data_IF_948247362372
#
_entry.id   IF_948247362372
#
_cell.length_a   1.000
_cell.length_b   1.000
_cell.length_c   1.000
_cell.angle_alpha   90.00
_cell.angle_beta   90.00
_cell.angle_gamma   90.00
#
_symmetry.space_group_name_H-M   'P 1'
#
loop_
_entity.id
_entity.type
_entity.pdbx_description
1 polymer ?
#
# COMPACT_ATOMS: atom_id res chain seq x y z
N UNK A 1 -1.23 6.85 15.36
CA UNK A 1 -0.44 6.39 14.06
C UNK A 1 0.53 5.34 14.59
N UNK A 2 0.69 4.14 14.04
CA UNK A 2 1.50 2.90 13.87
C UNK A 2 0.31 1.64 13.41
N UNK A 3 -0.18 1.41 11.83
CA UNK A 3 -1.10 0.56 11.72
C UNK A 3 -0.48 0.61 10.54
N UNK A 4 0.78 1.01 9.99
CA UNK A 4 1.96 0.71 9.27
C UNK A 4 2.48 -0.61 9.23
N UNK A 5 3.12 -0.41 10.34
CA UNK A 5 4.62 -1.46 10.42
C UNK A 5 3.71 -2.74 11.35
N UNK A 6 2.42 -3.03 11.85
CA UNK A 6 1.54 -3.94 11.71
C UNK A 6 0.55 -5.07 10.86
N UNK A 7 0.17 -4.23 10.12
CA UNK A 7 -0.53 -4.42 8.92
C UNK A 7 0.44 -5.32 7.90
N UNK A 8 1.77 -4.75 7.37
CA UNK A 8 2.63 -4.66 6.46
C UNK A 8 3.27 -6.33 6.64
N UNK A 9 3.44 -6.25 8.18
CA UNK A 9 3.83 -8.00 8.75
C UNK A 9 3.41 -8.95 8.81
N UNK A 10 1.86 -8.45 9.01
CA UNK A 10 0.76 -9.54 8.93
C UNK A 10 0.33 -10.01 7.19
N UNK A 11 0.19 -9.04 6.32
CA UNK A 11 0.44 -9.37 5.26
C UNK A 11 1.83 -9.37 4.42
N UNK A 12 2.87 -9.66 4.95
CA UNK A 12 3.86 -9.91 4.03
C UNK A 12 4.71 -11.50 4.44
N UNK A 13 4.21 -11.14 6.17
CA UNK A 13 5.09 -12.68 6.70
C UNK A 13 4.28 -13.86 7.05
N UNK A 14 3.30 -13.14 7.97
CA UNK A 14 2.23 -14.19 8.14
C UNK A 14 1.24 -14.76 7.07
N UNK A 15 0.77 -14.23 6.57
CA UNK A 15 -0.55 -14.26 5.36
C UNK A 15 0.09 -15.46 4.72
N UNK A 16 1.43 -15.41 3.88
CA UNK A 16 1.75 -16.32 2.98
C UNK A 16 1.64 -17.59 4.09
N UNK A 17 2.18 -17.84 5.56
CA UNK A 17 2.27 -19.02 6.10
C UNK A 17 0.93 -19.35 6.22
N UNK A 18 -0.14 -18.65 6.71
CA UNK A 18 -1.75 -19.40 6.63
C UNK A 18 -2.36 -19.26 5.59
N UNK A 19 -2.31 -18.66 4.41
CA UNK A 19 -2.59 -19.27 2.78
C UNK A 19 -2.21 -18.36 1.72
N UNK A 20 -1.04 -19.11 1.08
CA UNK A 20 -0.27 -19.06 0.07
C UNK A 20 -1.23 -18.15 -0.87
N UNK A 21 -2.34 -18.75 -1.22
CA UNK A 21 -3.28 -18.70 -2.52
C UNK A 21 -3.78 -17.12 -2.77
N UNK A 22 -4.11 -17.12 -1.26
CA UNK A 22 -4.68 -15.46 -0.92
C UNK A 22 -3.52 -14.52 -0.64
N UNK A 23 -2.40 -14.94 -0.50
CA UNK A 23 -1.26 -13.86 -0.19
C UNK A 23 -0.88 -14.02 -1.24
N UNK A 24 -1.03 -14.58 -2.76
CA UNK A 24 -0.40 -14.11 -4.28
C UNK A 24 -1.59 -13.21 -4.78
N UNK A 25 -2.53 -13.63 -4.16
CA UNK A 25 -3.83 -12.61 -4.81
C UNK A 25 -3.44 -10.88 -4.95
N UNK A 26 -3.20 -11.03 -3.21
CA UNK A 26 -2.58 -9.75 -2.49
C UNK A 26 -1.65 -9.22 -2.91
N UNK A 27 -0.26 -9.99 -3.50
CA UNK A 27 0.36 -9.38 -4.10
C UNK A 27 0.69 -8.75 -5.09
N UNK A 28 -0.23 -8.89 -5.92
CA UNK A 28 -0.80 -8.47 -7.31
C UNK A 28 -1.29 -6.80 -7.34
N UNK A 29 -2.26 -6.61 -6.15
CA UNK A 29 -2.90 -5.75 -5.60
C UNK A 29 -1.64 -4.68 -5.43
N UNK A 30 -0.81 -4.77 -4.66
CA UNK A 30 0.25 -4.48 -3.71
C UNK A 30 1.02 -3.92 -5.00
N UNK A 31 1.82 -5.03 -5.93
CA UNK A 31 2.95 -4.11 -6.86
C UNK A 31 2.15 -3.32 -7.42
N UNK A 32 0.25 -3.32 -8.27
CA UNK A 32 -0.24 -2.35 -8.63
C UNK A 32 -0.13 -1.12 -7.86
N UNK A 33 -0.45 -1.11 -6.68
CA UNK A 33 -0.35 0.12 -5.57
C UNK A 33 0.76 0.99 -5.67
N UNK A 34 2.08 0.09 -5.97
CA UNK A 34 3.63 0.50 -5.94
C UNK A 34 3.81 0.90 -7.35
N UNK A 35 3.22 0.35 -8.13
CA UNK A 35 3.19 1.38 -9.36
C UNK A 35 2.49 2.37 -9.22
N UNK A 36 1.53 2.98 -9.04
CA UNK A 36 0.56 4.14 -8.95
C UNK A 36 1.17 4.78 -7.97
N UNK A 37 1.79 4.51 -6.93
CA UNK A 37 2.35 5.57 -5.85
C UNK A 37 2.94 6.93 -6.23
N UNK A 38 3.60 6.96 -7.73
CA UNK A 38 3.90 8.15 -8.42
C UNK A 38 2.68 9.13 -8.47
N UNK A 39 1.70 8.21 -9.11
CA UNK A 39 0.79 9.25 -9.39
C UNK A 39 -0.19 9.72 -8.12
N UNK A 40 -0.20 8.99 -7.46
CA UNK A 40 -0.50 9.32 -5.62
C UNK A 40 -0.23 10.48 -5.53
N UNK A 41 1.47 10.21 -5.19
CA UNK A 41 2.26 11.49 -4.96
C UNK A 41 2.06 12.88 -5.16
N UNK A 42 2.34 12.57 -6.98
CA UNK A 42 1.74 14.07 -7.53
C UNK A 42 0.56 14.75 -7.24
N UNK A 43 -0.62 13.93 -7.05
CA UNK A 43 -1.94 14.40 -6.60
C UNK A 43 -2.33 14.82 -5.07
N UNK A 44 -1.26 14.47 -4.54
CA UNK A 44 -0.88 14.87 -2.94
C UNK A 44 -0.45 15.85 -3.03
N UNK A 45 0.82 15.91 -3.78
CA UNK A 45 1.42 17.71 -3.90
C UNK A 45 0.30 18.51 -4.57
N UNK A 46 0.07 18.33 -5.45
CA UNK A 46 -1.14 18.94 -5.86
C UNK A 46 -2.49 19.84 -4.76
N UNK A 47 -2.50 18.90 -4.43
CA UNK A 47 -4.07 19.23 -3.19
C UNK A 47 -3.46 19.82 -1.84
N UNK A 48 -2.17 19.36 -1.26
CA UNK A 48 -1.26 20.36 -0.28
C UNK A 48 -1.49 22.01 -0.77
N UNK A 49 -0.57 21.88 -2.23
CA UNK A 49 -0.93 23.45 -2.69
C UNK A 49 -2.12 23.81 -2.52
N UNK A 50 -3.03 23.27 -3.40
CA UNK A 50 -4.71 23.72 -3.68
C UNK A 50 -5.27 24.15 -1.83
N UNK A 51 -4.85 23.49 -0.74
CA UNK A 51 -5.40 23.33 0.23
C UNK A 51 -4.71 24.62 1.12
N UNK A 52 -3.48 25.13 0.62
CA UNK A 52 -2.71 26.26 1.40
C UNK A 52 -2.93 27.64 0.48
N UNK A 53 -2.93 27.77 -0.42
CA UNK A 53 -4.08 28.48 -1.31
C UNK A 53 -5.75 28.90 -0.74
#
# INVERSE_FOLDING_TARGET
>A
MNVHLSVHKDISERLIKINPALASQVRVILDENKAERHIRGGLATQKKYKKAL
#
